data_IF_101961973011
#
_entry.id   IF_101961973011
#
_cell.length_a   1.000
_cell.length_b   1.000
_cell.length_c   1.000
_cell.angle_alpha   90.00
_cell.angle_beta   90.00
_cell.angle_gamma   90.00
#
_symmetry.space_group_name_H-M   'P 1'
#
loop_
_entity.id
_entity.type
_entity.pdbx_description
1 polymer ?
#
# COMPACT_ATOMS: atom_id res chain seq x y z
N UNK A 1 35.04 37.34 -25.36
CA UNK A 1 33.90 36.97 -25.67
C UNK A 1 32.56 37.86 -25.34
N UNK A 2 32.07 38.15 -26.78
CA UNK A 2 30.93 39.04 -25.87
C UNK A 2 29.48 38.67 -25.35
N UNK A 3 29.42 39.58 -24.54
CA UNK A 3 27.96 39.69 -23.40
C UNK A 3 27.17 39.05 -24.25
N UNK A 4 26.50 39.16 -25.79
CA UNK A 4 25.33 38.83 -26.10
C UNK A 4 25.84 36.97 -26.38
N UNK A 5 26.87 36.39 -26.30
CA UNK A 5 27.28 34.68 -26.43
C UNK A 5 27.19 34.64 -25.53
N UNK A 6 27.26 34.95 -24.13
CA UNK A 6 26.93 34.65 -22.64
C UNK A 6 25.68 34.57 -22.52
N UNK A 7 25.37 35.43 -22.55
CA UNK A 7 23.55 35.47 -22.71
C UNK A 7 22.67 34.83 -23.32
N UNK A 8 23.08 34.23 -24.59
CA UNK A 8 22.80 32.86 -24.92
C UNK A 8 22.92 31.88 -25.16
N UNK A 9 24.24 31.57 -24.29
CA UNK A 9 24.68 30.07 -23.74
C UNK A 9 23.71 30.12 -22.59
N UNK A 10 23.37 31.05 -21.61
CA UNK A 10 22.71 31.01 -20.55
C UNK A 10 21.25 30.58 -20.68
N UNK A 11 20.89 31.44 -21.78
CA UNK A 11 19.07 31.15 -22.06
C UNK A 11 18.86 29.86 -22.69
N UNK A 12 19.75 28.93 -23.31
CA UNK A 12 19.97 27.69 -23.66
C UNK A 12 20.45 26.62 -22.87
N UNK A 13 21.00 26.77 -21.66
CA UNK A 13 21.04 25.97 -20.84
C UNK A 13 19.70 26.79 -19.79
N UNK A 14 19.26 27.09 -19.58
CA UNK A 14 18.04 27.01 -18.95
C UNK A 14 16.61 26.46 -19.69
N UNK A 15 16.77 26.67 -20.98
CA UNK A 15 15.83 25.98 -21.63
C UNK A 15 15.86 24.18 -21.76
N UNK A 16 17.20 24.11 -21.47
CA UNK A 16 17.47 22.59 -21.72
C UNK A 16 17.25 22.40 -20.08
N UNK A 17 17.11 22.49 -19.25
CA UNK A 17 17.04 22.38 -17.37
C UNK A 17 15.35 22.40 -17.58
N UNK A 18 14.96 23.09 -18.30
CA UNK A 18 13.31 23.14 -18.24
C UNK A 18 12.74 22.06 -19.07
N UNK A 19 13.22 21.67 -20.46
CA UNK A 19 13.16 20.38 -20.94
C UNK A 19 13.13 19.46 -20.56
N UNK A 20 14.57 19.31 -19.75
CA UNK A 20 14.79 17.71 -19.06
C UNK A 20 14.25 17.69 -17.53
N UNK A 21 14.04 18.81 -16.83
CA UNK A 21 12.40 18.76 -16.00
C UNK A 21 11.26 18.16 -16.20
N UNK A 22 10.43 19.19 -17.24
CA UNK A 22 9.07 18.74 -17.97
C UNK A 22 9.44 17.20 -18.77
N UNK A 23 10.63 16.68 -19.50
CA UNK A 23 10.32 15.54 -19.66
C UNK A 23 10.27 14.27 -18.70
N UNK A 24 10.86 14.60 -17.34
CA UNK A 24 10.66 13.68 -16.26
C UNK A 24 9.01 13.79 -15.67
N UNK A 25 8.55 14.99 -16.18
CA UNK A 25 6.95 14.85 -15.66
C UNK A 25 5.85 14.13 -16.18
N UNK A 26 6.36 13.58 -17.71
CA UNK A 26 5.46 12.94 -18.57
C UNK A 26 5.65 11.75 -18.23
N UNK A 27 6.54 11.02 -17.60
CA UNK A 27 6.72 9.37 -17.65
C UNK A 27 6.36 9.19 -16.44
N UNK A 28 6.06 9.81 -15.15
CA UNK A 28 5.86 9.49 -13.94
C UNK A 28 4.05 8.76 -13.59
N UNK A 29 3.47 8.52 -14.78
CA UNK A 29 1.73 8.80 -14.98
C UNK A 29 1.75 7.46 -14.45
N UNK A 30 2.15 6.58 -14.84
CA UNK A 30 1.46 5.16 -15.09
C UNK A 30 2.40 4.63 -13.92
N UNK A 31 3.14 5.40 -12.74
CA UNK A 31 3.60 4.71 -11.86
C UNK A 31 2.68 4.17 -10.69
N UNK A 32 1.55 3.31 -10.47
CA UNK A 32 0.32 3.19 -9.24
C UNK A 32 1.53 3.04 -8.16
N UNK A 33 2.04 3.89 -7.29
CA UNK A 33 3.19 3.78 -6.56
C UNK A 33 1.35 3.89 -5.15
N UNK A 34 1.25 2.27 -4.00
CA UNK A 34 0.62 2.54 -3.19
C UNK A 34 1.11 3.62 -2.20
N UNK A 35 0.72 4.44 -1.36
CA UNK A 35 1.78 4.67 -0.33
C UNK A 35 1.88 3.70 1.10
N UNK A 36 2.97 3.52 0.99
CA UNK A 36 3.27 1.96 1.66
C UNK A 36 3.52 2.21 3.31
N UNK A 37 3.13 1.79 3.86
CA UNK A 37 2.81 2.00 5.15
C UNK A 37 3.26 0.79 5.88
N UNK A 38 4.05 0.66 6.36
CA UNK A 38 4.64 -0.32 7.58
C UNK A 38 3.96 -0.59 8.67
N UNK A 39 3.11 -1.69 8.76
CA UNK A 39 2.38 -2.28 10.06
C UNK A 39 3.44 -2.23 11.42
N UNK A 40 4.93 -1.39 11.79
CA UNK A 40 5.95 -1.73 12.84
C UNK A 40 5.35 -1.24 13.62
N UNK A 41 4.49 -1.49 14.70
CA UNK A 41 4.57 -1.29 15.80
C UNK A 41 3.38 0.08 16.55
N UNK A 42 3.09 -0.15 17.93
CA UNK A 42 2.81 -1.16 18.38
C UNK A 42 1.56 -1.77 18.08
N UNK A 43 1.93 -3.42 17.93
CA UNK A 43 1.30 -4.52 17.90
C UNK A 43 0.68 -5.00 18.93
N UNK A 44 -0.38 -3.82 19.67
CA UNK A 44 -0.87 -3.72 20.68
C UNK A 44 -2.12 -3.85 20.45
N UNK A 45 -2.80 -5.31 21.05
CA UNK A 45 -4.40 -4.96 20.81
C UNK A 45 -5.05 -3.75 21.17
N UNK A 46 -4.38 -3.14 22.16
CA UNK A 46 -5.41 -1.72 22.04
C UNK A 46 -5.15 -0.75 21.62
N UNK A 47 -4.04 -0.19 20.45
CA UNK A 47 -3.76 0.60 19.95
C UNK A 47 -3.91 0.42 17.97
N UNK A 48 -5.05 0.16 17.36
CA UNK A 48 -5.43 -0.27 16.06
C UNK A 48 -4.65 1.01 15.12
N UNK A 49 -4.26 0.59 14.21
CA UNK A 49 -4.19 1.55 13.20
C UNK A 49 -4.75 2.19 12.28
N UNK A 50 -5.21 3.67 12.59
CA UNK A 50 -6.13 3.94 11.71
C UNK A 50 -5.69 4.72 10.19
N UNK A 51 -6.12 4.15 9.38
CA UNK A 51 -6.52 4.67 8.37
C UNK A 51 -7.62 5.73 8.02
N UNK A 52 -6.91 6.96 8.07
CA UNK A 52 -7.39 8.21 7.60
C UNK A 52 -8.15 8.54 6.61
N UNK A 53 -7.78 7.73 4.98
CA UNK A 53 -8.58 7.66 4.29
C UNK A 53 -8.49 6.39 3.39
N UNK A 54 -9.40 5.55 3.81
CA UNK A 54 -9.48 4.50 3.15
C UNK A 54 -9.52 3.92 1.53
N UNK A 55 -10.10 5.62 0.83
CA UNK A 55 -10.08 5.75 -0.29
C UNK A 55 -9.05 5.80 -1.09
N UNK A 56 -8.18 6.30 -0.58
CA UNK A 56 -6.26 6.79 -0.66
C UNK A 56 -5.76 5.29 -0.90
N UNK A 57 -4.90 5.09 -2.10
CA UNK A 57 -3.99 3.90 -2.40
C UNK A 57 -3.14 3.78 -0.72
N UNK A 58 -3.30 2.46 0.06
CA UNK A 58 -2.58 2.37 0.76
C UNK A 58 -2.44 0.92 0.60
N UNK A 59 -0.83 0.69 0.75
CA UNK A 59 -0.64 -0.75 1.05
C UNK A 59 0.22 -0.68 2.74
N UNK A 60 -0.39 -1.75 3.02
CA UNK A 60 -0.09 -2.07 4.80
C UNK A 60 0.75 -3.31 5.03
N UNK A 61 2.34 -2.87 4.94
CA UNK A 61 2.50 -4.51 5.26
C UNK A 61 3.00 -4.89 6.57
N UNK A 62 2.50 -5.73 6.83
CA UNK A 62 2.90 -7.00 8.19
C UNK A 62 3.35 -8.09 8.43
N UNK A 63 3.42 -8.50 9.68
CA UNK A 63 4.18 -9.73 9.79
C UNK A 63 3.51 -10.14 10.77
N UNK A 64 3.13 -11.76 10.87
CA UNK A 64 1.99 -12.29 11.82
C UNK A 64 2.40 -13.55 12.18
N UNK A 65 2.93 -14.31 13.26
CA UNK A 65 3.11 -15.42 13.96
C UNK A 65 2.23 -16.28 14.33
N UNK A 66 2.12 -17.41 14.34
CA UNK A 66 0.54 -18.11 15.00
C UNK A 66 -0.06 -17.37 16.50
N UNK A 67 -1.22 -17.17 16.08
CA UNK A 67 -1.86 -16.35 17.56
C UNK A 67 -1.51 -14.84 17.59
N UNK A 68 -1.26 -13.87 16.13
CA UNK A 68 -1.31 -12.99 16.44
C UNK A 68 -1.71 -11.92 15.59
N UNK A 69 -2.35 -10.72 16.02
CA UNK A 69 -2.94 -9.91 14.93
C UNK A 69 -2.95 -8.89 14.97
N UNK A 70 -2.99 -8.07 13.78
CA UNK A 70 -3.34 -6.94 13.20
C UNK A 70 -4.09 -6.07 13.11
N UNK A 71 -5.04 -4.68 13.51
CA UNK A 71 -5.94 -4.10 13.25
C UNK A 71 -5.67 -3.39 13.17
N UNK A 72 -6.89 -2.75 11.78
CA UNK A 72 -7.05 -1.36 11.19
C UNK A 72 -8.32 -0.29 11.72
N UNK A 73 -8.67 0.08 11.77
CA UNK A 73 -10.18 0.82 11.89
C UNK A 73 -9.82 2.17 10.97
N UNK A 74 -10.98 2.27 10.26
CA UNK A 74 -11.12 3.68 9.89
C UNK A 74 -12.71 4.17 9.75
N UNK A 75 -13.33 5.01 9.38
CA UNK A 75 -14.09 6.03 9.64
C UNK A 75 -14.97 6.71 8.19
N UNK A 76 -16.05 6.03 7.37
CA UNK A 76 -16.93 6.82 6.20
C UNK A 76 -17.88 7.59 7.44
N UNK A 77 -17.51 8.84 6.14
CA UNK A 77 -18.85 10.03 6.71
C UNK A 77 -20.14 9.95 5.34
N UNK A 78 -19.81 8.87 4.29
CA UNK A 78 -20.65 8.89 2.81
C UNK A 78 -20.66 7.81 2.81
N UNK A 79 -21.50 6.91 1.56
CA UNK A 79 -20.74 5.88 0.99
C UNK A 79 -20.16 5.70 -0.11
N UNK A 80 -19.19 4.90 0.20
CA UNK A 80 -18.06 4.94 -0.77
C UNK A 80 -17.55 3.63 -1.59
N UNK A 81 -17.11 3.18 -2.49
CA UNK A 81 -16.60 1.75 -2.62
C UNK A 81 -15.48 2.28 -2.87
N UNK A 82 -14.64 0.79 -2.10
CA UNK A 82 -13.31 0.23 -1.56
C UNK A 82 -12.68 -0.50 -2.20
N UNK A 83 -11.51 -0.53 -3.43
CA UNK A 83 -10.65 -1.68 -3.46
C UNK A 83 -10.12 -2.53 -2.31
N UNK A 84 -10.27 -3.49 -2.28
CA UNK A 84 -9.38 -4.52 -0.84
C UNK A 84 -8.67 -5.48 -1.45
N UNK A 85 -7.38 -5.75 -0.87
CA UNK A 85 -6.87 -7.26 -1.46
C UNK A 85 -5.64 -7.64 -0.78
N UNK A 86 -5.74 -8.85 -0.27
CA UNK A 86 -4.68 -9.21 0.29
C UNK A 86 -3.35 -9.99 -0.21
N UNK A 87 -2.59 -10.08 0.02
CA UNK A 87 -0.88 -10.22 -0.77
C UNK A 87 0.15 -10.88 0.47
N UNK A 88 0.90 -12.16 -0.16
CA UNK A 88 1.71 -12.68 0.24
C UNK A 88 2.76 -12.40 -0.49
N UNK A 89 4.03 -13.06 -0.29
CA UNK A 89 4.93 -13.15 -1.34
C UNK A 89 4.88 -14.07 -1.96
N UNK A 90 5.24 -14.65 -3.04
CA UNK A 90 4.94 -16.02 -3.97
C UNK A 90 6.13 -17.22 -3.57
N UNK A 91 7.12 -16.88 -2.68
CA UNK A 91 7.74 -17.90 -1.98
C UNK A 91 7.42 -18.43 -0.74
N UNK A 92 6.53 -17.76 -0.14
CA UNK A 92 5.60 -18.04 0.83
C UNK A 92 4.72 -19.19 1.01
N UNK A 93 4.52 -19.37 -0.07
CA UNK A 93 3.13 -20.37 -0.69
C UNK A 93 3.07 -21.40 -0.50
N UNK A 94 4.51 -21.99 0.03
CA UNK A 94 4.68 -23.09 0.61
C UNK A 94 3.84 -23.64 2.30
N UNK A 95 3.67 -22.62 3.27
CA UNK A 95 3.15 -22.46 4.34
C UNK A 95 1.97 -23.17 4.62
N UNK A 96 1.57 -23.40 5.61
CA UNK A 96 0.42 -23.81 5.63
C UNK A 96 -0.69 -22.85 6.25
N UNK A 97 0.16 -22.14 7.25
CA UNK A 97 -0.79 -20.82 8.04
C UNK A 97 -0.88 -19.87 6.73
N UNK A 98 -1.96 -19.33 6.78
CA UNK A 98 -2.44 -18.43 5.92
C UNK A 98 -3.12 -17.05 6.43
N UNK A 99 -2.82 -15.44 6.07
CA UNK A 99 -3.24 -14.71 6.72
C UNK A 99 -4.83 -14.52 5.87
N UNK A 100 -5.86 -13.97 6.49
CA UNK A 100 -7.31 -13.81 6.85
C UNK A 100 -7.57 -12.38 6.63
N UNK A 101 -7.80 -11.58 6.47
CA UNK A 101 -8.24 -10.12 6.53
C UNK A 101 -10.03 -10.29 7.16
N UNK A 102 -10.69 -9.74 8.02
CA UNK A 102 -11.70 -9.53 7.96
C UNK A 102 -11.97 -8.23 8.34
N UNK A 103 -13.58 -7.98 7.81
CA UNK A 103 -13.74 -6.38 7.86
C UNK A 103 -14.75 -6.77 8.89
N UNK A 104 -15.34 -6.00 9.79
CA UNK A 104 -16.32 -5.81 10.41
C UNK A 104 -17.40 -4.21 10.35
N UNK A 105 -18.12 -4.22 10.93
CA UNK A 105 -18.64 -2.62 10.67
C UNK A 105 -19.07 -2.95 12.64
N UNK A 106 -19.55 -1.07 13.42
CA UNK A 106 -19.94 -1.63 14.66
C UNK A 106 -20.51 -2.29 15.62
N UNK A 107 -21.62 -2.78 14.57
CA UNK A 107 -22.39 -4.29 15.00
C UNK A 107 -21.61 -5.96 15.42
N UNK A 108 -20.27 -5.73 14.64
CA UNK A 108 -19.42 -6.73 15.31
C UNK A 108 -19.70 -7.58 13.68
N UNK A 109 -20.49 -6.96 13.15
CA UNK A 109 -20.85 -7.88 11.84
C UNK A 109 -19.83 -7.87 10.70
N UNK A 110 -19.97 -9.28 10.32
CA UNK A 110 -18.66 -9.49 9.40
C UNK A 110 -19.26 -8.45 7.72
N UNK A 111 -18.66 -7.99 7.49
CA UNK A 111 -18.93 -7.36 6.06
C UNK A 111 -17.96 -7.78 4.90
N UNK A 112 -16.62 -8.30 4.63
CA UNK A 112 -16.13 -8.73 3.79
C UNK A 112 -15.09 -9.71 4.71
N UNK A 113 -14.36 -11.13 3.59
CA UNK A 113 -13.35 -11.46 3.99
C UNK A 113 -12.20 -11.33 2.86
N UNK A 114 -10.75 -10.95 3.00
CA UNK A 114 -10.09 -11.41 2.02
C UNK A 114 -9.29 -12.70 2.45
N UNK A 115 -9.24 -13.67 1.85
CA UNK A 115 -8.70 -14.61 1.50
C UNK A 115 -7.93 -14.91 0.40
N UNK A 116 -6.32 -15.55 0.39
CA UNK A 116 -5.95 -15.97 -0.63
C UNK A 116 -6.31 -17.44 -1.49
N UNK A 117 -8.12 -17.64 -1.76
CA UNK A 117 -8.28 -18.63 -2.21
C UNK A 117 -8.41 -17.79 -3.80
N UNK A 118 -8.35 -18.76 -4.81
CA UNK A 118 -8.26 -18.17 -5.97
C UNK A 118 -7.33 -17.20 -6.63
N UNK A 119 -6.03 -17.11 -5.34
CA UNK A 119 -5.61 -16.11 -5.33
C UNK A 119 -4.49 -15.88 -7.38
N UNK A 120 -4.15 -14.80 -7.45
CA UNK A 120 -3.54 -14.77 -9.10
C UNK A 120 -2.18 -14.24 -8.50
N UNK A 121 -1.04 -14.64 -9.38
CA UNK A 121 0.05 -13.62 -9.16
C UNK A 121 0.25 -12.14 -9.62
N UNK A 122 1.31 -11.68 -8.91
CA UNK A 122 0.98 -10.18 -9.19
C UNK A 122 2.77 -9.75 -8.94
N UNK A 123 2.75 -9.01 -10.02
CA UNK A 123 4.07 -8.41 -10.09
C UNK A 123 4.42 -6.81 -9.26
N UNK A 124 4.88 -6.66 -8.15
CA UNK A 124 4.88 -5.57 -7.99
C UNK A 124 6.40 -4.69 -8.77
N UNK A 125 6.01 -3.77 -9.75
CA UNK A 125 7.10 -3.05 -10.39
C UNK A 125 8.29 -2.66 -9.43
N UNK A 126 8.01 -1.51 -8.10
CA UNK A 126 8.76 -1.12 -7.35
C UNK A 126 9.65 -2.20 -6.46
N UNK A 127 9.11 -2.79 -5.61
CA UNK A 127 10.10 -4.11 -5.06
C UNK A 127 10.67 -4.79 -5.76
N UNK A 128 10.01 -5.38 -6.94
CA UNK A 128 10.58 -6.19 -8.00
C UNK A 128 10.19 -7.49 -7.10
N UNK A 129 8.98 -7.85 -6.36
CA UNK A 129 8.69 -8.97 -5.58
C UNK A 129 7.17 -9.23 -6.42
N UNK A 130 7.33 -11.08 -6.52
CA UNK A 130 6.37 -11.13 -6.93
C UNK A 130 5.37 -11.60 -5.79
N UNK A 131 4.24 -11.53 -5.53
CA UNK A 131 2.98 -11.80 -4.84
C UNK A 131 2.06 -12.96 -5.54
N UNK A 132 1.21 -13.53 -4.38
CA UNK A 132 -0.26 -13.99 -4.65
C UNK A 132 -0.75 -13.21 -4.36
N UNK A 133 -1.54 -12.16 -4.88
CA UNK A 133 -2.78 -11.27 -4.37
C UNK A 133 -3.88 -12.42 -4.33
N UNK A 134 -5.01 -12.03 -3.27
CA UNK A 134 -6.56 -12.58 -3.15
C UNK A 134 -6.96 -11.60 -4.67
N UNK A 135 -8.49 -12.35 -4.95
CA UNK A 135 -8.98 -11.88 -6.08
C UNK A 135 -9.21 -9.97 -5.11
N UNK A 136 -9.75 -9.33 -6.30
CA UNK A 136 -10.04 -7.95 -5.72
C UNK A 136 -11.41 -8.26 -5.08
N UNK A 137 -11.52 -7.44 -3.87
CA UNK A 137 -12.92 -6.98 -3.70
C UNK A 137 -13.08 -5.76 -3.39
N UNK A 138 -14.48 -5.30 -4.36
CA UNK A 138 -14.61 -3.61 -4.18
C UNK A 138 -15.99 -3.95 -3.49
N UNK A 139 -15.34 -3.18 -2.17
CA UNK A 139 -16.35 -3.26 -1.01
C UNK A 139 -17.55 -1.98 -1.20
N UNK A 140 -18.41 -1.90 -1.36
CA UNK A 140 -19.39 -1.34 -1.14
C UNK A 140 -19.98 -0.67 0.41
N UNK A 141 -19.17 -0.01 1.07
CA UNK A 141 -19.75 0.55 2.35
C UNK A 141 -20.17 2.04 2.87
N UNK A 142 -21.38 1.86 3.19
CA UNK A 142 -22.26 2.80 4.03
C UNK A 142 -21.23 3.50 4.36
N UNK A 143 -21.90 4.85 5.19
CA UNK A 143 -21.35 5.95 6.45
C UNK A 143 -21.27 4.85 7.48
N UNK A 144 -19.99 5.11 8.16
CA UNK A 144 -20.03 4.46 9.91
C UNK A 144 -18.76 4.16 10.11
N UNK A 145 -18.39 3.19 11.02
CA UNK A 145 -17.24 3.00 11.10
C UNK A 145 -16.84 1.23 11.35
N UNK A 146 -15.49 1.23 11.01
CA UNK A 146 -15.03 -0.13 10.39
C UNK A 146 -13.88 -0.76 11.16
N UNK A 147 -13.91 -1.90 11.23
CA UNK A 147 -12.69 -2.52 11.95
C UNK A 147 -12.26 -3.72 10.94
N UNK A 148 -10.89 -3.37 10.46
CA UNK A 148 -10.12 -4.70 10.16
C UNK A 148 -9.18 -5.68 10.67
N UNK A 149 -9.56 -6.87 11.13
CA UNK A 149 -8.46 -8.06 12.03
C UNK A 149 -8.11 -8.62 10.60
N UNK A 150 -6.75 -8.47 10.35
CA UNK A 150 -5.77 -9.30 9.79
C UNK A 150 -4.80 -10.36 10.90
N UNK A 151 -5.53 -12.03 10.91
CA UNK A 151 -4.97 -13.02 11.51
C UNK A 151 -4.20 -14.15 10.85
N UNK A 152 -3.40 -15.15 11.01
CA UNK A 152 -3.18 -15.87 10.74
C UNK A 152 -4.19 -17.08 10.96
N UNK A 153 -4.63 -18.11 10.16
CA UNK A 153 -5.18 -19.14 9.63
C UNK A 153 -4.49 -20.10 9.39
N UNK A 154 -4.83 -21.58 10.12
CA UNK A 154 -4.09 -22.64 10.11
C UNK A 154 -3.07 -22.82 10.76
N UNK A 155 -2.22 -23.89 10.93
CA UNK A 155 -1.15 -24.88 11.64
C UNK A 155 0.40 -23.87 10.09
N UNK A 156 0.90 -23.00 11.12
CA UNK A 156 2.67 -23.03 10.44
C UNK A 156 3.58 -21.82 10.95
N UNK A 157 4.13 -21.44 10.42
CA UNK A 157 5.43 -20.38 10.73
C UNK A 157 4.69 -19.25 10.21
N UNK A 158 5.66 -18.10 11.35
CA UNK A 158 5.57 -16.70 10.91
C UNK A 158 5.14 -16.38 9.19
N UNK A 159 4.43 -15.92 8.68
CA UNK A 159 3.69 -15.01 7.63
C UNK A 159 4.06 -13.56 7.20
N UNK A 160 4.64 -12.63 6.26
CA UNK A 160 4.46 -11.43 5.69
C UNK A 160 3.45 -11.49 4.72
N UNK A 161 2.21 -10.32 5.01
CA UNK A 161 1.52 -9.88 4.30
C UNK A 161 1.47 -8.45 3.68
N UNK A 162 0.73 -8.42 2.78
CA UNK A 162 0.58 -7.11 2.40
C UNK A 162 -1.05 -6.70 2.53
N UNK A 163 -1.78 -5.91 3.26
CA UNK A 163 -3.31 -5.32 2.57
C UNK A 163 -3.11 -4.25 2.27
N UNK A 164 -3.70 -4.04 0.81
CA UNK A 164 -4.14 -3.06 -0.12
C UNK A 164 -5.53 -2.79 0.15
N UNK A 165 -5.64 -1.28 0.34
CA UNK A 165 -6.62 -0.80 0.46
C UNK A 165 -7.17 0.37 -0.47
N UNK A 166 -8.15 1.06 -1.06
CA UNK A 166 -8.46 2.02 -1.82
C UNK A 166 -7.69 2.09 -3.12
N UNK A 167 -7.75 3.34 -4.17
CA UNK A 167 -7.13 3.13 -5.13
C UNK A 167 -6.54 4.74 -5.17
N UNK A 168 -7.22 5.85 -4.87
CA UNK A 168 -6.89 6.95 -4.82
C UNK A 168 -5.67 7.31 -4.75
N UNK A 169 -5.03 7.98 -5.76
CA UNK A 169 -3.20 8.48 -5.38
C UNK A 169 -3.06 9.84 -5.04
N UNK A 170 -3.30 10.05 -3.91
CA UNK A 170 -2.67 11.50 -3.44
C UNK A 170 -2.01 11.68 -2.74
N UNK A 171 -0.91 12.32 -2.92
CA UNK A 171 0.55 12.33 -1.66
C UNK A 171 0.21 13.78 -1.69
N UNK A 172 0.54 14.12 -0.39
CA UNK A 172 0.99 15.50 0.13
C UNK A 172 2.36 15.28 -0.06
N UNK A 173 3.25 16.57 -0.39
CA UNK A 173 4.44 16.60 -0.04
C UNK A 173 5.39 16.22 0.84
N UNK A 174 4.46 16.71 2.20
CA UNK A 174 5.56 15.71 3.09
C UNK A 174 5.48 13.99 3.10
N UNK A 175 4.69 13.55 2.45
CA UNK A 175 4.93 11.93 2.14
C UNK A 175 5.47 11.40 1.30
N UNK A 176 6.01 12.33 0.30
CA UNK A 176 7.52 11.94 -0.84
C UNK A 176 8.27 11.67 -0.05
N UNK A 177 9.03 12.21 1.08
CA UNK A 177 10.49 11.57 1.66
C UNK A 177 10.01 10.33 1.85
N UNK A 178 9.03 9.87 2.20
CA UNK A 178 8.67 8.79 3.47
C UNK A 178 8.10 7.38 2.54
N UNK A 179 7.33 7.97 1.18
CA UNK A 179 7.37 7.33 0.05
C UNK A 179 9.15 6.76 -0.31
N UNK A 180 9.90 7.41 -0.48
CA UNK A 180 11.34 7.09 -1.22
C UNK A 180 12.09 6.30 -0.27
N UNK A 181 12.00 6.74 1.16
CA UNK A 181 12.19 5.88 2.52
C UNK A 181 12.23 4.49 2.57
N UNK A 182 11.03 4.24 2.28
CA UNK A 182 10.30 3.25 2.09
C UNK A 182 10.29 2.60 1.22
N UNK A 183 10.47 2.71 -0.57
CA UNK A 183 10.62 2.13 -1.29
C UNK A 183 12.47 1.23 -1.41
N UNK A 184 12.99 2.05 -1.21
CA UNK A 184 14.53 2.00 -0.49
C UNK A 184 14.78 0.67 0.24
N UNK A 185 13.58 0.61 1.99
CA UNK A 185 13.63 -0.21 2.81
C UNK A 185 12.94 -1.66 2.03
N UNK A 186 12.31 -1.22 1.12
CA UNK A 186 11.72 -2.49 -0.03
C UNK A 186 13.00 -3.02 -0.16
N UNK A 187 13.34 -2.46 -1.31
CA UNK A 187 14.27 -3.05 -2.00
C UNK A 187 15.81 -3.39 -1.16
N UNK A 188 16.28 -2.90 0.09
CA UNK A 188 17.75 -3.35 0.47
C UNK A 188 17.38 -4.38 1.40
N UNK A 189 16.42 -4.23 2.36
CA UNK A 189 16.32 -5.07 3.46
C UNK A 189 15.54 -6.03 3.51
N UNK A 190 14.38 -6.39 2.29
CA UNK A 190 13.04 -6.83 2.72
C UNK A 190 12.88 -6.64 3.99
N UNK A 191 11.10 -6.91 4.35
CA UNK A 191 10.38 -6.23 5.62
C UNK A 191 10.42 -7.22 6.93
#
# INVERSE_FOLDING_TARGET
>A
MTRRRILRAVGLAVLLLLAWLGSGYIGAQRACAHDPRFACSPRDTARAIHIADPTKSWAFYGRLAPGQHDRYVFTLKHTVTVPWNLLIEQKDVANSARPVAILTNDSGAVVARATLKGAQSFFEPFSRIHYLSSPPVNLHLAAGNYHIEVVMNGPGSMQRYVMAIGEKERFGLWEIPYVLGAIHRIRTRGW
#
